data_IF_967428932008
#
_entry.id   IF_967428932008
#
_cell.length_a   1.000
_cell.length_b   1.000
_cell.length_c   1.000
_cell.angle_alpha   90.00
_cell.angle_beta   90.00
_cell.angle_gamma   90.00
#
_symmetry.space_group_name_H-M   'P 1'
#
loop_
_entity.id
_entity.type
_entity.pdbx_description
1 polymer ?
#
# COMPACT_ATOMS: atom_id res chain seq x y z
N UNK A 1 18.76 -5.36 10.10
CA UNK A 1 17.83 -6.49 10.58
C UNK A 1 16.31 -6.31 10.88
N UNK A 2 16.29 -4.78 10.93
CA UNK A 2 15.13 -4.75 11.50
C UNK A 2 14.26 -4.07 10.31
N UNK A 3 14.96 -3.29 8.99
CA UNK A 3 13.91 -3.75 7.91
C UNK A 3 13.65 -4.86 7.56
N UNK A 4 13.94 -5.86 7.84
CA UNK A 4 13.47 -7.53 7.38
C UNK A 4 12.52 -7.94 8.30
N UNK A 5 11.99 -7.47 8.83
CA UNK A 5 11.27 -7.54 9.77
C UNK A 5 9.58 -6.76 9.55
N UNK A 6 9.93 -5.99 9.09
CA UNK A 6 8.90 -4.82 8.75
C UNK A 6 8.59 -5.08 7.26
N UNK A 7 8.90 -6.05 6.21
CA UNK A 7 8.04 -6.22 5.19
C UNK A 7 7.54 -7.42 5.05
N UNK A 8 7.35 -8.53 5.97
CA UNK A 8 6.69 -9.68 6.54
C UNK A 8 5.22 -9.55 6.79
N UNK A 9 4.79 -10.59 5.93
CA UNK A 9 3.40 -11.51 6.23
C UNK A 9 2.54 -10.16 7.17
N UNK A 10 3.03 -9.74 8.38
CA UNK A 10 2.34 -9.10 9.52
C UNK A 10 1.43 -7.64 8.91
N UNK A 11 2.47 -6.85 8.29
CA UNK A 11 1.57 -5.64 7.88
C UNK A 11 0.76 -5.36 7.16
N UNK A 12 0.61 -7.05 5.96
CA UNK A 12 -1.04 -7.15 5.10
C UNK A 12 -1.86 -7.65 6.16
N UNK A 13 -1.25 -8.53 7.04
CA UNK A 13 -2.42 -9.12 8.44
C UNK A 13 -3.10 -7.91 9.18
N UNK A 14 -2.36 -7.07 9.29
CA UNK A 14 -3.00 -5.75 10.34
C UNK A 14 -3.81 -4.56 9.48
N UNK A 15 -3.61 -4.58 8.20
CA UNK A 15 -4.77 -3.69 7.17
C UNK A 15 -5.99 -4.42 6.97
N UNK A 16 -5.73 -5.66 6.40
CA UNK A 16 -6.63 -6.43 6.13
C UNK A 16 -8.07 -6.20 6.46
N UNK A 17 -8.67 -5.97 7.99
CA UNK A 17 -9.95 -5.38 8.31
C UNK A 17 -10.13 -4.08 7.69
N UNK A 18 -9.32 -3.48 7.32
CA UNK A 18 -9.63 -1.87 7.25
C UNK A 18 -9.57 -1.85 5.55
N UNK A 19 -9.38 -2.50 4.77
CA UNK A 19 -9.03 -2.24 3.54
C UNK A 19 -10.73 -3.08 2.43
N UNK A 20 -10.75 -1.96 1.75
CA UNK A 20 -12.16 -2.13 1.17
C UNK A 20 -12.13 -3.87 0.69
N UNK A 21 -11.34 -4.26 -0.43
CA UNK A 21 -11.00 -5.94 -0.33
C UNK A 21 -11.50 -6.71 0.31
N UNK A 22 -10.76 -6.62 1.75
CA UNK A 22 -10.93 -7.18 3.12
C UNK A 22 -12.27 -7.29 3.83
N UNK A 23 -12.71 -5.97 3.81
CA UNK A 23 -14.15 -5.97 4.42
C UNK A 23 -15.06 -6.29 3.40
N UNK A 24 -15.30 -6.15 1.97
CA UNK A 24 -16.15 -7.07 1.27
C UNK A 24 -15.85 -8.60 1.05
N UNK A 25 -15.17 -9.12 1.05
CA UNK A 25 -14.70 -10.14 1.00
C UNK A 25 -15.28 -10.97 2.56
N UNK A 26 -14.64 -10.16 3.55
CA UNK A 26 -15.52 -10.95 4.59
C UNK A 26 -16.90 -10.13 5.07
N UNK A 27 -17.55 -9.35 4.64
CA UNK A 27 -19.32 -9.24 4.85
C UNK A 27 -19.32 -10.31 3.47
N UNK A 28 -19.37 -10.57 2.53
CA UNK A 28 -19.43 -11.43 1.77
C UNK A 28 -19.60 -13.25 2.47
N UNK A 29 -18.84 -13.13 3.69
CA UNK A 29 -18.63 -14.73 4.46
C UNK A 29 -18.95 -14.40 5.56
N UNK A 30 -19.90 -13.40 6.07
CA UNK A 30 -20.66 -13.13 7.56
C UNK A 30 -19.63 -13.28 8.32
N UNK A 31 -18.26 -12.26 8.20
CA UNK A 31 -17.55 -12.63 9.22
C UNK A 31 -17.57 -11.21 9.60
N UNK A 32 -16.72 -10.94 10.87
CA UNK A 32 -16.23 -9.65 11.56
C UNK A 32 -15.19 -8.62 10.60
N UNK A 33 -15.52 -7.52 11.00
CA UNK A 33 -14.54 -6.38 10.02
C UNK A 33 -13.78 -5.59 11.25
N UNK A 34 -12.82 -4.89 10.50
CA UNK A 34 -12.34 -3.63 11.58
C UNK A 34 -12.34 -4.16 13.42
N UNK A 35 -12.46 -3.59 14.25
CA UNK A 35 -11.83 -4.05 15.55
C UNK A 35 -13.21 -5.08 15.81
N UNK A 36 -13.98 -5.30 15.45
CA UNK A 36 -15.28 -6.50 15.64
C UNK A 36 -14.45 -7.76 15.38
N UNK A 37 -12.98 -7.95 15.03
CA UNK A 37 -12.39 -8.87 14.13
C UNK A 37 -11.49 -9.43 15.68
N UNK A 38 -11.74 -10.08 15.90
CA UNK A 38 -10.64 -10.68 17.31
C UNK A 38 -9.07 -10.90 16.95
N UNK A 39 -8.92 -11.49 15.81
CA UNK A 39 -7.63 -11.73 15.22
C UNK A 39 -6.98 -10.93 14.67
N UNK A 40 -7.50 -10.15 14.11
CA UNK A 40 -6.48 -9.02 13.38
C UNK A 40 -7.44 -7.46 13.41
N UNK A 41 -8.28 -7.26 14.29
CA UNK A 41 -8.84 -5.97 14.27
C UNK A 41 -8.04 -5.29 15.63
N UNK A 42 -7.73 -6.03 16.32
CA UNK A 42 -6.95 -5.86 17.52
C UNK A 42 -5.79 -5.51 17.30
N UNK A 43 -4.88 -5.39 16.39
CA UNK A 43 -3.37 -5.18 16.09
C UNK A 43 -2.88 -3.54 16.55
N UNK A 44 -3.84 -2.71 16.29
CA UNK A 44 -3.60 -1.70 16.49
C UNK A 44 -3.37 -1.00 18.05
N UNK A 45 -4.16 -1.90 18.97
CA UNK A 45 -4.13 -1.79 20.29
C UNK A 45 -2.90 -2.26 20.65
N UNK A 46 -1.52 -3.18 20.10
CA UNK A 46 -1.06 -3.56 20.32
C UNK A 46 0.18 -2.52 20.05
N UNK A 47 0.45 -1.89 18.91
CA UNK A 47 0.66 -0.80 18.32
C UNK A 47 1.21 0.63 19.38
N UNK A 48 -0.53 0.39 20.09
CA UNK A 48 -0.33 1.62 21.04
C UNK A 48 -0.09 1.05 22.38
N UNK A 49 -0.14 -0.17 22.92
CA UNK A 49 0.66 -0.36 23.60
C UNK A 49 2.64 -0.29 23.83
N UNK A 50 2.93 -0.53 23.06
CA UNK A 50 4.25 -0.52 22.30
C UNK A 50 4.73 1.40 22.25
N UNK A 51 3.86 2.21 21.95
CA UNK A 51 3.64 3.75 22.10
C UNK A 51 3.81 3.73 23.23
N UNK A 52 3.05 3.20 24.28
CA UNK A 52 3.11 3.57 25.97
C UNK A 52 4.11 2.85 26.63
N UNK A 53 4.19 2.17 26.26
CA UNK A 53 5.66 1.66 26.91
C UNK A 53 6.92 2.55 26.89
N UNK A 54 7.26 2.38 25.48
CA UNK A 54 8.58 2.97 24.83
C UNK A 54 8.55 4.40 24.96
N UNK A 55 7.61 5.37 24.70
CA UNK A 55 7.36 6.71 24.77
C UNK A 55 8.48 7.07 23.90
N UNK A 56 8.16 6.41 22.36
CA UNK A 56 8.96 7.19 21.34
C UNK A 56 9.22 8.88 21.14
N UNK A 57 9.90 9.57 20.92
CA UNK A 57 9.81 11.36 20.83
C UNK A 57 8.63 11.39 19.85
N UNK A 58 8.92 10.50 18.76
CA UNK A 58 7.75 10.97 17.43
C UNK A 58 7.78 9.51 17.28
N UNK A 59 6.10 9.02 16.15
CA UNK A 59 6.52 7.55 15.38
C UNK A 59 5.42 8.39 14.55
N UNK A 60 5.74 7.13 13.65
CA UNK A 60 4.95 7.21 12.43
C UNK A 60 4.24 5.83 11.62
N UNK A 61 3.01 6.09 11.54
CA UNK A 61 2.05 4.99 10.88
C UNK A 61 1.37 5.17 9.77
N UNK A 62 1.31 4.27 8.89
CA UNK A 62 0.70 4.07 7.50
C UNK A 62 -0.37 2.77 7.80
N UNK A 63 -1.62 3.45 6.96
CA UNK A 63 -2.58 2.47 6.85
C UNK A 63 -3.36 2.62 5.42
N UNK A 64 -4.27 1.83 4.74
CA UNK A 64 -5.17 2.42 4.05
C UNK A 64 -5.45 3.56 4.02
N UNK A 65 -6.20 4.18 2.99
CA UNK A 65 -7.23 5.27 2.94
C UNK A 65 -8.82 4.80 3.53
N UNK A 66 -8.87 3.89 2.97
CA UNK A 66 -10.30 3.13 3.70
C UNK A 66 -10.23 3.74 5.29
N UNK A 67 -9.48 3.38 6.18
CA UNK A 67 -9.17 3.50 7.78
C UNK A 67 -10.00 4.91 7.96
N UNK A 68 -9.80 5.78 7.30
CA UNK A 68 -11.02 6.95 7.69
C UNK A 68 -12.27 7.17 7.58
N UNK A 69 -12.78 6.42 6.22
CA UNK A 69 -14.03 6.23 6.61
C UNK A 69 -14.93 4.69 7.19
N UNK A 70 -13.89 3.97 7.74
CA UNK A 70 -14.34 2.54 8.17
C UNK A 70 -15.40 3.10 8.81
N UNK A 71 -16.56 1.94 9.29
CA UNK A 71 -17.53 2.42 10.15
C UNK A 71 -17.66 3.92 10.05
N UNK A 72 -18.01 4.59 9.53
CA UNK A 72 -18.61 6.11 9.50
C UNK A 72 -17.82 6.93 10.22
N UNK A 73 -16.51 6.27 10.16
CA UNK A 73 -15.32 7.21 10.64
C UNK A 73 -15.02 6.80 12.38
N UNK A 74 -15.88 5.88 12.83
CA UNK A 74 -15.46 5.82 14.38
C UNK A 74 -14.37 4.74 14.37
N UNK A 75 -13.84 4.34 13.51
CA UNK A 75 -12.53 3.62 13.30
C UNK A 75 -11.38 4.42 13.47
N UNK A 76 -11.67 5.25 12.75
CA UNK A 76 -10.59 6.33 12.75
C UNK A 76 -10.58 7.20 14.04
N UNK A 77 -11.73 8.18 14.45
CA UNK A 77 -11.91 8.01 15.72
C UNK A 77 -11.18 7.54 17.13
N UNK A 78 -11.38 6.41 17.58
CA UNK A 78 -11.07 5.55 18.22
C UNK A 78 -9.12 5.33 18.43
N UNK A 79 -9.35 5.48 16.83
CA UNK A 79 -7.16 5.32 16.58
C UNK A 79 -7.29 7.05 17.00
N UNK A 80 -7.23 7.82 16.71
CA UNK A 80 -6.74 9.28 17.05
C UNK A 80 -6.97 9.58 18.48
N UNK A 81 -8.02 9.16 19.19
CA UNK A 81 -8.50 9.56 20.35
C UNK A 81 -7.32 8.68 21.37
N UNK A 82 -7.13 6.74 21.46
CA UNK A 82 -6.05 6.35 21.96
C UNK A 82 -4.99 6.84 21.79
N UNK A 83 -4.38 7.49 20.27
CA UNK A 83 -2.71 8.36 20.46
C UNK A 83 -3.13 9.36 21.05
N UNK A 84 -4.40 10.35 21.24
CA UNK A 84 -4.22 11.95 21.97
C UNK A 84 -4.18 11.25 23.43
N UNK A 85 -5.14 10.41 24.05
CA UNK A 85 -5.16 9.84 25.26
C UNK A 85 -3.81 9.54 25.86
N UNK A 86 -2.00 8.91 24.76
CA UNK A 86 -1.57 9.00 24.98
C UNK A 86 -0.57 10.13 25.07
N UNK A 87 -1.26 11.35 25.12
CA UNK A 87 -0.52 12.09 25.45
C UNK A 87 0.30 13.06 23.52
N UNK A 88 -0.01 12.31 22.73
CA UNK A 88 0.51 12.79 21.31
C UNK A 88 0.01 13.75 20.80
N UNK A 89 0.28 14.52 19.99
CA UNK A 89 -0.10 15.48 19.30
C UNK A 89 0.13 14.73 17.51
N UNK A 90 -1.09 14.93 16.96
CA UNK A 90 -1.46 13.85 15.66
C UNK A 90 -0.96 14.92 14.21
N UNK A 91 -0.69 14.33 13.93
CA UNK A 91 -0.57 14.90 11.85
C UNK A 91 -1.08 13.58 11.31
N UNK A 92 -2.06 14.09 10.57
CA UNK A 92 -2.07 13.16 9.40
C UNK A 92 -3.10 13.55 8.25
N UNK A 93 -2.56 12.76 7.32
CA UNK A 93 -2.79 13.42 5.59
C UNK A 93 -3.12 12.04 4.96
N UNK A 94 -4.28 11.87 3.61
CA UNK A 94 -3.77 10.88 2.82
C UNK A 94 -2.97 11.32 1.93
N UNK A 95 -2.35 10.53 1.55
CA UNK A 95 -1.25 10.63 0.16
C UNK A 95 -0.91 9.99 -0.60
N UNK A 96 -1.18 10.37 -2.33
CA UNK A 96 -1.07 9.22 -3.15
C UNK A 96 0.98 9.03 -3.58
N UNK A 97 0.80 7.75 -3.51
CA UNK A 97 2.19 7.36 -4.38
C UNK A 97 2.20 7.80 -5.72
N UNK A 98 1.38 8.13 -6.43
CA UNK A 98 1.28 9.00 -7.93
C UNK A 98 2.72 9.63 -8.01
N UNK A 99 2.89 10.78 -7.08
CA UNK A 99 3.82 11.75 -7.18
C UNK A 99 5.41 11.14 -6.80
N UNK A 100 5.60 10.00 -6.66
CA UNK A 100 6.78 9.84 -6.47
C UNK A 100 6.98 8.35 -7.42
N UNK A 101 6.39 7.31 -7.88
CA UNK A 101 5.94 5.94 -8.94
C UNK A 101 5.01 6.06 -9.59
N UNK A 102 5.01 5.33 -10.70
CA UNK A 102 3.45 5.46 -11.48
C UNK A 102 2.73 4.09 -10.99
N UNK A 103 2.18 4.37 -9.87
CA UNK A 103 1.06 3.88 -9.14
C UNK A 103 0.30 5.25 -8.52
N UNK A 104 -1.03 4.52 -8.50
CA UNK A 104 -2.38 5.46 -7.59
C UNK A 104 -2.42 4.55 -6.57
N UNK A 105 -1.31 4.76 -5.28
CA UNK A 105 -1.62 4.13 -4.32
C UNK A 105 -1.82 5.08 -3.61
N UNK A 106 -3.15 5.47 -2.79
CA UNK A 106 -3.89 6.42 -1.24
C UNK A 106 -3.52 5.85 -0.10
N UNK A 107 -2.35 6.10 1.01
CA UNK A 107 -2.04 6.08 2.16
C UNK A 107 -2.61 7.21 2.93
N UNK A 108 -3.41 6.49 4.18
CA UNK A 108 -3.17 7.76 5.25
C UNK A 108 -2.02 7.31 5.80
N UNK A 109 -1.04 8.77 6.13
CA UNK A 109 -0.06 8.91 7.39
C UNK A 109 -0.67 9.69 8.28
N UNK A 110 0.20 9.32 9.42
CA UNK A 110 -0.64 9.40 10.58
C UNK A 110 0.78 9.77 11.67
N UNK A 111 1.68 11.13 11.99
CA UNK A 111 2.69 11.38 12.44
C UNK A 111 2.24 11.81 13.67
N UNK A 112 3.09 10.98 15.01
CA UNK A 112 2.31 11.54 16.25
C UNK A 112 4.27 12.14 16.95
N UNK A 113 3.76 13.12 17.57
CA UNK A 113 5.11 13.64 18.69
C UNK A 113 4.84 13.61 19.93
N UNK A 114 5.78 13.16 20.38
CA UNK A 114 4.99 13.46 22.17
C UNK A 114 5.23 14.64 22.66
N UNK A 115 3.94 15.38 23.20
CA UNK A 115 3.25 16.76 23.91
C UNK A 115 4.09 16.66 25.22
N UNK A 116 4.79 15.61 25.82
CA UNK A 116 5.70 15.39 27.52
C UNK A 116 6.93 16.63 26.45
N UNK A 117 7.36 16.67 25.41
CA UNK A 117 8.74 17.12 24.42
C UNK A 117 8.71 18.14 23.67
N UNK A 118 7.49 18.07 22.96
CA UNK A 118 7.79 19.32 22.30
C UNK A 118 6.05 19.96 22.41
N UNK A 119 5.59 19.69 23.75
CA UNK A 119 4.22 20.42 23.86
C UNK A 119 3.21 21.16 22.85
N UNK A 120 3.38 19.91 21.76
CA UNK A 120 2.46 20.60 20.81
C UNK A 120 2.46 21.95 19.93
N UNK A 121 3.79 22.49 19.80
CA UNK A 121 4.40 23.34 19.64
C UNK A 121 5.31 22.57 18.17
N UNK A 122 5.28 21.82 17.66
CA UNK A 122 6.49 21.30 16.62
C UNK A 122 5.43 21.66 15.02
N UNK A 123 6.40 22.25 14.29
CA UNK A 123 6.32 22.56 13.09
C UNK A 123 6.21 21.58 11.97
N UNK A 124 5.69 20.88 11.97
CA UNK A 124 5.58 19.48 11.09
C UNK A 124 4.38 19.84 10.12
N UNK A 125 4.93 19.55 8.92
CA UNK A 125 4.42 19.97 7.34
C UNK A 125 5.16 18.46 6.69
N UNK A 126 3.97 17.89 6.36
CA UNK A 126 3.91 16.94 5.09
C UNK A 126 4.35 17.66 3.96
N UNK A 127 5.68 16.37 3.41
CA UNK A 127 5.79 17.09 1.73
C UNK A 127 4.73 17.17 0.80
N UNK A 128 5.16 18.19 0.06
CA UNK A 128 4.53 18.60 -0.73
C UNK A 128 4.34 17.44 -1.99
N UNK A 129 2.82 17.06 -2.38
CA UNK A 129 2.30 16.28 -3.20
C UNK A 129 2.74 16.87 -4.75
N UNK A 130 3.51 16.32 -5.32
CA UNK A 130 3.86 16.45 -6.68
C UNK A 130 3.25 16.24 -7.68
N UNK A 131 2.95 16.76 -8.92
CA UNK A 131 2.71 16.03 -10.35
C UNK A 131 3.30 14.86 -10.36
N UNK A 132 2.74 13.94 -11.13
CA UNK A 132 3.14 12.58 -11.61
C UNK A 132 4.47 13.25 -12.53
N UNK A 133 5.70 12.40 -12.35
CA UNK A 133 7.26 12.44 -12.44
C UNK A 133 7.23 11.36 -13.19
N UNK A 134 6.82 9.86 -13.06
CA UNK A 134 6.83 9.03 -13.72
C UNK A 134 5.94 8.17 -14.10
N UNK A 135 6.34 7.11 -15.67
CA UNK A 135 5.29 6.43 -16.15
C UNK A 135 5.74 5.08 -16.35
N UNK A 136 4.50 4.40 -16.62
CA UNK A 136 5.16 2.81 -16.31
C UNK A 136 6.21 2.36 -17.07
N UNK A 137 6.59 3.00 -18.12
CA UNK A 137 7.64 3.08 -19.20
C UNK A 137 8.76 3.16 -18.11
N UNK A 138 8.95 3.74 -17.19
CA UNK A 138 9.92 4.20 -16.39
C UNK A 138 10.40 2.98 -15.44
N UNK A 139 9.47 1.36 -15.68
CA UNK A 139 10.20 0.55 -14.60
C UNK A 139 10.31 -0.51 -15.00
N UNK A 140 9.67 -0.45 -16.74
CA UNK A 140 10.08 -2.02 -17.68
C UNK A 140 11.20 -2.50 -17.34
N UNK A 141 11.48 -3.97 -16.97
CA UNK A 141 12.93 -3.97 -18.26
C UNK A 141 12.43 -4.59 -19.75
N UNK A 142 13.63 -4.10 -20.40
CA UNK A 142 13.57 -4.50 -22.22
C UNK A 142 13.44 -5.38 -21.97
N UNK A 143 13.92 -6.85 -21.72
CA UNK A 143 14.56 -7.88 -21.95
C UNK A 143 13.69 -8.62 -20.35
N UNK A 144 12.18 -8.97 -21.47
CA UNK A 144 11.43 -9.86 -20.30
C UNK A 144 11.27 -11.36 -20.36
N UNK A 145 10.90 -12.49 -19.54
CA UNK A 145 11.17 -13.44 -20.12
C UNK A 145 9.37 -13.91 -19.89
N UNK A 146 9.43 -15.09 -21.00
CA UNK A 146 7.91 -15.22 -21.82
C UNK A 146 7.06 -15.91 -20.66
N UNK A 147 7.82 -16.45 -19.80
CA UNK A 147 6.62 -16.77 -18.19
C UNK A 147 6.00 -15.55 -17.88
N UNK A 148 5.92 -15.01 -18.32
CA UNK A 148 5.16 -13.50 -17.69
C UNK A 148 4.29 -12.96 -18.29
N UNK A 149 4.02 -13.40 -19.79
CA UNK A 149 3.09 -13.37 -20.75
C UNK A 149 1.84 -14.44 -20.32
N UNK A 150 0.67 -13.77 -20.75
CA UNK A 150 -1.02 -14.94 -20.22
C UNK A 150 -1.00 -15.53 -21.30
N UNK A 151 -1.31 -16.73 -20.96
CA UNK A 151 -1.50 -17.61 -22.07
C UNK A 151 -3.09 -17.55 -22.22
N UNK A 152 -3.45 -18.33 -23.99
CA UNK A 152 -4.58 -17.69 -24.36
C UNK A 152 -5.85 -18.13 -23.34
N UNK A 153 -5.81 -19.06 -22.68
CA UNK A 153 -6.46 -19.44 -21.48
C UNK A 153 -6.80 -18.16 -20.47
N UNK A 154 -6.35 -18.05 -20.07
CA UNK A 154 -6.22 -17.37 -19.25
C UNK A 154 -6.57 -15.83 -19.32
N UNK A 155 -5.96 -15.52 -20.63
CA UNK A 155 -6.93 -14.01 -21.34
C UNK A 155 -7.81 -13.95 -21.96
N UNK A 156 -8.00 -14.70 -22.47
CA UNK A 156 -9.78 -15.39 -22.59
C UNK A 156 -10.68 -15.15 -21.47
N UNK A 157 -10.25 -15.50 -20.51
CA UNK A 157 -11.03 -16.16 -19.50
C UNK A 157 -11.12 -14.62 -18.58
N UNK A 158 -10.32 -13.71 -18.58
CA UNK A 158 -10.26 -12.31 -17.81
C UNK A 158 -10.61 -11.66 -18.37
N UNK A 159 -10.46 -11.52 -19.97
CA UNK A 159 -11.70 -10.86 -21.52
C UNK A 159 -13.65 -11.31 -20.77
N UNK A 160 -13.64 -12.55 -21.21
CA UNK A 160 -15.17 -13.03 -20.58
C UNK A 160 -15.34 -12.33 -19.15
N UNK A 161 -14.52 -12.47 -18.32
CA UNK A 161 -14.94 -12.06 -17.00
C UNK A 161 -15.15 -10.45 -17.12
N UNK A 162 -14.50 -9.95 -17.39
CA UNK A 162 -14.93 -8.23 -17.54
C UNK A 162 -16.12 -8.07 -18.49
N UNK A 163 -16.31 -8.64 -19.29
CA UNK A 163 -17.66 -8.26 -19.87
C UNK A 163 -18.73 -8.94 -19.06
N UNK A 164 -18.50 -9.93 -18.28
CA UNK A 164 -19.41 -10.94 -17.97
C UNK A 164 -19.90 -9.42 -16.53
N UNK A 165 -19.06 -8.62 -15.92
CA UNK A 165 -18.87 -7.79 -14.99
C UNK A 165 -19.82 -6.69 -15.58
N UNK A 166 -19.08 -5.60 -16.93
CA UNK A 166 -20.05 -4.80 -17.54
C UNK A 166 -21.24 -5.34 -17.83
N UNK A 167 -21.58 -6.27 -18.33
CA UNK A 167 -23.07 -6.24 -18.75
C UNK A 167 -24.04 -6.46 -17.17
N UNK A 168 -23.84 -6.53 -15.88
CA UNK A 168 -24.05 -6.11 -14.71
C UNK A 168 -23.78 -5.16 -14.20
N UNK A 169 -23.11 -4.04 -14.66
CA UNK A 169 -23.23 -2.48 -14.33
C UNK A 169 -22.02 -2.69 -13.34
N UNK A 170 -21.30 -3.41 -12.92
CA UNK A 170 -20.11 -3.50 -12.35
C UNK A 170 -18.69 -3.47 -12.52
N UNK A 171 -17.41 -2.78 -12.19
CA UNK A 171 -16.60 -2.65 -12.78
C UNK A 171 -15.48 -2.96 -12.24
N UNK A 172 -15.49 -4.34 -12.42
CA UNK A 172 -14.56 -5.53 -12.11
C UNK A 172 -14.20 -6.35 -13.21
N UNK A 173 -12.82 -6.14 -13.41
CA UNK A 173 -12.21 -6.45 -14.89
C UNK A 173 -10.75 -6.65 -14.42
N UNK A 174 -9.95 -6.67 -15.58
CA UNK A 174 -8.24 -6.48 -15.33
C UNK A 174 -7.90 -4.94 -15.92
N UNK A 175 -6.99 -4.59 -15.56
CA UNK A 175 -6.35 -3.36 -15.91
C UNK A 175 -4.74 -3.14 -16.80
N UNK A 176 -5.27 -2.78 -18.29
CA UNK A 176 -4.51 -3.28 -19.37
C UNK A 176 -4.03 -1.18 -19.02
N UNK A 177 -2.62 -1.54 -18.76
CA UNK A 177 -2.30 0.15 -18.67
C UNK A 177 -1.66 0.83 -19.60
N UNK A 178 -1.55 1.74 -19.99
CA UNK A 178 -1.25 3.04 -20.75
C UNK A 178 0.36 3.01 -20.35
N UNK A 179 1.07 2.50 -21.60
CA UNK A 179 2.75 2.67 -21.12
C UNK A 179 3.40 4.15 -20.43
N UNK A 180 2.50 5.39 -21.09
CA UNK A 180 2.91 6.77 -20.49
C UNK A 180 2.30 6.67 -19.62
N UNK A 181 1.03 6.12 -19.17
CA UNK A 181 0.15 6.25 -17.64
C UNK A 181 0.60 5.46 -16.44
N UNK A 182 -0.21 5.67 -15.76
CA UNK A 182 0.14 4.90 -14.18
C UNK A 182 -0.48 3.78 -14.08
N UNK A 183 -0.29 2.93 -13.24
CA UNK A 183 -1.22 1.95 -12.88
C UNK A 183 -1.98 1.56 -11.59
N UNK A 184 -2.52 1.00 -11.89
CA UNK A 184 -3.53 0.51 -10.61
C UNK A 184 -2.79 0.26 -9.04
N UNK A 185 -3.70 0.15 -8.18
CA UNK A 185 -2.47 -0.56 -6.57
C UNK A 185 -2.29 -1.95 -6.90
N UNK A 186 -0.41 -2.01 -6.45
CA UNK A 186 -0.31 -3.43 -6.84
C UNK A 186 -0.86 -4.07 -5.54
N UNK A 187 -1.67 -5.29 -5.83
CA UNK A 187 -2.04 -6.13 -4.73
C UNK A 187 -1.11 -6.94 -4.08
N UNK A 188 -1.25 -7.48 -3.04
CA UNK A 188 -0.57 -8.89 -2.37
C UNK A 188 -0.76 -10.07 -3.16
N UNK A 189 -2.04 -9.99 -3.66
CA UNK A 189 -2.67 -11.26 -4.33
C UNK A 189 -2.23 -10.93 -5.97
N UNK A 190 -1.49 -9.92 -6.60
CA UNK A 190 -0.94 -9.83 -7.98
C UNK A 190 -0.19 -11.01 -8.64
N UNK A 191 0.47 -12.13 -7.51
CA UNK A 191 1.03 -13.16 -7.80
C UNK A 191 -0.13 -14.63 -8.71
N UNK A 192 -1.64 -13.85 -7.92
CA UNK A 192 -2.52 -15.20 -8.49
C UNK A 192 -2.35 -15.47 -10.25
N UNK A 193 -3.00 -13.99 -10.80
CA UNK A 193 -3.15 -13.67 -12.36
C UNK A 193 -2.76 -12.57 -12.78
N UNK A 194 -2.04 -11.79 -12.14
CA UNK A 194 -1.83 -10.08 -12.35
C UNK A 194 -2.44 -9.24 -13.37
N UNK A 195 -3.82 -9.46 -12.70
CA UNK A 195 -5.19 -9.20 -13.71
C UNK A 195 -5.03 -7.78 -13.37
N UNK A 196 -4.76 -7.32 -12.03
CA UNK A 196 -4.47 -5.41 -11.92
C UNK A 196 -3.99 -5.02 -12.77
N UNK A 197 -2.56 -5.32 -13.32
CA UNK A 197 -1.75 -4.45 -13.71
C UNK A 197 -1.16 -4.89 -15.06
N UNK A 198 -1.90 -5.10 -16.22
CA UNK A 198 -1.29 -5.92 -17.60
C UNK A 198 -0.76 -4.87 -18.36
N UNK A 199 0.45 -5.11 -19.18
CA UNK A 199 1.45 -4.51 -20.10
C UNK A 199 1.28 -5.08 -21.28
N UNK A 200 0.54 -4.12 -21.96
CA UNK A 200 0.20 -4.47 -23.19
C UNK A 200 1.48 -5.00 -24.47
N UNK A 201 1.81 -6.13 -25.02
CA UNK A 201 2.85 -6.53 -25.88
C UNK A 201 2.43 -5.95 -27.25
N UNK A 202 3.51 -6.10 -28.04
CA UNK A 202 3.46 -5.74 -29.74
C UNK A 202 3.14 -6.94 -30.50
N UNK A 203 3.01 -7.07 -32.01
CA UNK A 203 3.41 -8.23 -32.38
C UNK A 203 2.11 -9.84 -32.26
N UNK A 204 0.75 -8.45 -31.96
CA UNK A 204 -0.20 -9.68 -31.50
C UNK A 204 -0.53 -10.76 -30.23
N UNK A 205 0.90 -10.50 -29.74
CA UNK A 205 0.85 -11.33 -28.05
C UNK A 205 -0.02 -10.88 -27.19
N UNK A 206 -0.79 -11.48 -25.93
CA UNK A 206 -1.46 -11.43 -25.05
C UNK A 206 -0.52 -10.13 -24.17
N UNK A 207 -1.26 -10.09 -23.54
CA UNK A 207 -0.59 -8.70 -22.63
C UNK A 207 0.38 -9.83 -21.33
N UNK A 208 1.14 -9.40 -20.81
CA UNK A 208 2.17 -9.65 -19.56
C UNK A 208 1.23 -9.23 -18.43
N UNK A 209 1.67 -9.56 -17.31
CA UNK A 209 1.98 -9.31 -15.69
C UNK A 209 3.42 -8.67 -15.82
N UNK A 210 4.23 -7.76 -14.63
CA UNK A 210 5.07 -7.77 -14.71
C UNK A 210 5.72 -8.53 -13.80
N UNK A 211 7.14 -8.64 -14.03
CA UNK A 211 7.67 -9.28 -13.07
C UNK A 211 7.87 -8.86 -11.73
N UNK A 212 8.48 -9.56 -10.92
CA UNK A 212 9.10 -8.85 -9.58
C UNK A 212 9.84 -7.90 -9.50
N UNK A 213 10.74 -7.60 -9.85
CA UNK A 213 11.67 -6.75 -10.21
C UNK A 213 10.91 -5.88 -11.10
N UNK A 214 10.32 -5.70 -11.87
CA UNK A 214 8.98 -3.87 -12.01
C UNK A 214 8.11 -4.18 -11.07
N UNK A 215 7.48 -5.09 -10.22
CA UNK A 215 6.72 -4.70 -9.62
C UNK A 215 7.89 -3.77 -7.58
N UNK A 216 9.01 -4.63 -7.86
CA UNK A 216 9.97 -3.66 -6.72
C UNK A 216 10.21 -2.07 -7.48
N UNK A 217 10.16 -1.93 -8.55
CA UNK A 217 10.60 -0.39 -8.92
C UNK A 217 9.23 0.21 -8.98
N UNK A 218 8.18 -0.16 -9.32
CA UNK A 218 6.90 0.39 -9.31
C UNK A 218 6.79 0.83 -7.11
N UNK A 219 7.03 0.00 -6.60
CA UNK A 219 7.02 0.50 -5.35
C UNK A 219 8.18 1.63 -4.63
N UNK A 220 9.12 1.59 -5.71
CA UNK A 220 10.42 2.85 -5.97
C UNK A 220 11.89 2.53 -4.99
N UNK A 221 11.52 0.90 -4.99
CA UNK A 221 12.56 -0.37 -4.81
C UNK A 221 13.75 0.34 -5.29
N UNK A 222 15.09 0.26 -5.02
CA UNK A 222 16.22 0.57 -5.75
C UNK A 222 16.85 -0.52 -6.42
N UNK A 223 16.78 -0.71 -7.16
CA UNK A 223 17.96 -1.99 -8.56
C UNK A 223 18.44 -2.94 -7.36
N UNK A 224 19.75 -2.88 -6.80
CA UNK A 224 19.99 -3.18 -5.57
C UNK A 224 19.63 -4.45 -4.56
N UNK A 225 17.97 -3.78 -4.40
CA UNK A 225 17.22 -4.31 -3.66
C UNK A 225 17.21 -6.03 -3.85
N UNK A 226 17.83 -6.72 -3.18
CA UNK A 226 17.69 -8.21 -3.46
C UNK A 226 16.20 -9.23 -3.07
N UNK A 227 15.50 -9.53 -4.33
CA UNK A 227 14.58 -9.88 -4.62
C UNK A 227 14.70 -11.81 -4.65
N UNK A 228 15.82 -12.07 -5.06
CA UNK A 228 16.31 -13.50 -5.39
C UNK A 228 16.31 -14.69 -4.04
N UNK A 229 16.32 -13.80 -3.30
CA UNK A 229 16.63 -14.95 -1.53
C UNK A 229 14.63 -15.61 -1.84
N UNK A 230 14.06 -15.18 -2.54
CA UNK A 230 12.56 -15.52 -2.22
C UNK A 230 11.91 -16.26 -3.62
N UNK A 231 10.60 -17.19 -3.69
CA UNK A 231 10.21 -17.10 -5.37
C UNK A 231 9.43 -15.99 -5.08
N UNK A 232 9.19 -16.13 -6.95
CA UNK A 232 8.48 -15.06 -7.35
C UNK A 232 6.94 -14.86 -6.62
N UNK A 233 6.36 -15.64 -6.03
CA UNK A 233 4.88 -15.77 -5.30
C UNK A 233 5.61 -14.98 -3.81
N UNK A 234 6.60 -14.86 -3.12
CA UNK A 234 6.32 -14.48 -2.08
C UNK A 234 7.00 -12.48 -2.49
N UNK A 235 7.97 -12.98 -3.51
CA UNK A 235 7.99 -11.20 -4.38
C UNK A 235 7.15 -10.70 -4.52
N UNK A 236 6.39 -10.84 -5.15
CA UNK A 236 5.05 -10.09 -5.64
C UNK A 236 4.02 -9.98 -3.98
N UNK A 237 4.00 -11.13 -3.32
CA UNK A 237 3.15 -10.63 -2.11
C UNK A 237 3.77 -9.43 -1.29
N UNK A 238 5.63 -9.19 -1.29
CA UNK A 238 6.26 -8.39 -0.32
C UNK A 238 6.20 -7.12 -0.77
N UNK A 239 6.34 -7.22 -2.53
CA UNK A 239 6.12 -5.77 -3.18
C UNK A 239 4.16 -5.30 -2.73
N UNK A 240 3.62 -5.78 -3.00
CA UNK A 240 2.37 -5.79 -2.84
C UNK A 240 1.35 -5.59 -1.68
N UNK A 241 2.33 -5.76 -0.25
CA UNK A 241 2.26 -5.58 1.24
C UNK A 241 2.82 -4.19 1.39
N UNK A 242 3.70 -3.68 0.90
CA UNK A 242 5.12 -2.92 0.96
C UNK A 242 4.16 -1.33 1.01
N UNK A 243 5.25 -0.74 1.27
CA UNK A 243 4.85 1.25 0.84
C UNK A 243 5.47 1.62 -0.27
N UNK A 244 5.11 2.59 -0.55
CA UNK A 244 5.83 3.16 -1.42
C UNK A 244 6.94 4.30 -1.03
N UNK A 245 8.48 3.41 -1.58
CA UNK A 245 9.80 3.83 -0.91
C UNK A 245 9.74 5.16 -0.49
N UNK A 246 9.75 6.26 -1.91
CA UNK A 246 10.02 7.26 -1.82
C UNK A 246 9.11 8.53 -1.23
N UNK A 247 7.66 7.77 -0.71
CA UNK A 247 6.93 8.58 -0.23
C UNK A 247 7.28 8.54 1.32
N UNK A 248 7.47 7.64 1.75
CA UNK A 248 8.03 7.01 3.25
C UNK A 248 8.83 7.76 3.53
N UNK A 249 10.12 7.78 2.40
CA UNK A 249 11.52 8.52 2.93
C UNK A 249 11.03 10.16 3.21
N UNK A 250 10.65 10.78 2.15
CA UNK A 250 9.61 11.76 1.96
C UNK A 250 9.47 12.37 3.40
N UNK A 251 8.22 11.83 3.98
CA UNK A 251 7.59 11.81 5.04
C UNK A 251 8.92 11.67 6.63
N UNK A 252 9.37 10.90 6.44
CA UNK A 252 10.19 10.48 7.39
C UNK A 252 11.50 11.45 6.85
N UNK A 253 11.90 12.15 6.37
CA UNK A 253 12.56 13.62 6.56
C UNK A 253 12.20 14.79 6.69
N UNK A 254 11.07 14.73 7.12
CA UNK A 254 10.02 15.59 7.29
C UNK A 254 9.69 15.63 8.94
N UNK A 255 9.62 14.37 9.36
CA UNK A 255 9.64 13.86 10.72
C UNK A 255 10.85 14.26 11.41
N UNK A 256 11.88 13.80 11.11
CA UNK A 256 13.54 13.86 11.33
C UNK A 256 13.85 15.63 11.47
N UNK A 257 13.67 15.95 10.39
CA UNK A 257 13.87 17.49 10.18
C UNK A 257 13.28 18.40 11.41
N UNK A 258 11.93 18.24 11.60
CA UNK A 258 11.28 18.49 12.72
C UNK A 258 11.74 18.22 14.67
N UNK A 259 11.99 16.67 14.62
CA UNK A 259 12.67 16.48 15.34
C UNK A 259 13.92 17.12 15.87
N UNK A 260 14.70 17.47 14.84
CA UNK A 260 15.78 18.46 15.47
C UNK A 260 15.92 19.73 15.20
N UNK A 261 14.94 20.13 14.79
CA UNK A 261 14.37 21.87 14.91
C UNK A 261 13.88 22.32 16.09
N UNK A 262 13.77 21.53 17.21
CA UNK A 262 13.63 21.05 18.89
C UNK A 262 14.09 20.58 19.60
#
# INVERSE_FOLDING_TARGET
EMLRSLVGSEMCIRDRPFSIAGVSKKKSLGRETGFKDKTQGTLFFDVADIISRHRPKAFFLENVKNLMSHDKGNTFKVIKGTLEELRYSLHYLVMDGQSYVPQHRERIMIVGFDCDIFHGEEQFVFPEQKQKTKSIKDILDPNIEEKYTLSDKLWNYLQNYAEKHRAKGNGFGFGLVSLDGISRTLSARYYKDGSEILIPQSDGKNPRRLSPRECARLMGYPDEYRLNQVSDVQAYRQCGNSVVVPLITAVSEQLIKTMLAN
#
